data_IF_801284523154
#
_entry.id   IF_801284523154
#
_cell.length_a   1.000
_cell.length_b   1.000
_cell.length_c   1.000
_cell.angle_alpha   90.00
_cell.angle_beta   90.00
_cell.angle_gamma   90.00
#
_symmetry.space_group_name_H-M   'P 1'
#
loop_
_entity.id
_entity.type
_entity.pdbx_description
1 polymer ?
#
# COMPACT_ATOMS: atom_id res chain seq x y z
N UNK A 1 -22.78 14.32 -34.60
CA UNK A 1 -22.69 13.13 -33.94
C UNK A 1 -21.55 12.98 -34.06
N UNK A 2 -20.83 12.77 -32.69
CA UNK A 2 -19.32 12.14 -32.94
C UNK A 2 -19.52 10.65 -32.78
N UNK A 3 -19.15 9.80 -33.65
CA UNK A 3 -19.13 8.14 -34.16
C UNK A 3 -18.08 7.63 -32.19
N UNK A 4 -19.47 6.03 -32.00
CA UNK A 4 -18.53 5.72 -30.43
C UNK A 4 -17.50 5.43 -30.41
N UNK A 5 -17.10 5.37 -31.93
CA UNK A 5 -15.88 4.12 -32.26
C UNK A 5 -14.94 5.17 -32.44
N UNK A 6 -14.67 6.42 -33.21
CA UNK A 6 -14.03 7.62 -32.74
C UNK A 6 -13.52 7.95 -31.32
N UNK A 7 -14.74 7.84 -30.83
CA UNK A 7 -14.29 8.22 -29.15
C UNK A 7 -13.67 6.92 -28.49
N UNK A 8 -14.12 6.00 -28.78
CA UNK A 8 -13.11 5.05 -28.46
C UNK A 8 -11.34 5.01 -28.27
N UNK A 9 -11.62 5.36 -29.88
CA UNK A 9 -9.94 5.30 -30.45
C UNK A 9 -9.48 6.54 -29.67
N UNK A 10 -10.38 7.69 -29.48
CA UNK A 10 -9.46 8.84 -28.82
C UNK A 10 -9.33 8.57 -27.29
N UNK A 11 -10.11 7.51 -26.62
CA UNK A 11 -9.72 7.03 -25.36
C UNK A 11 -8.43 5.88 -25.39
N UNK A 12 -8.07 5.31 -26.33
CA UNK A 12 -7.25 4.32 -26.58
C UNK A 12 -5.73 5.12 -26.95
N UNK A 13 -5.81 6.31 -27.30
CA UNK A 13 -4.93 7.24 -27.82
C UNK A 13 -4.25 7.53 -25.71
N UNK A 14 -5.54 8.42 -25.50
CA UNK A 14 -5.07 8.62 -24.03
C UNK A 14 -4.56 7.33 -23.08
N UNK A 15 -4.99 6.18 -22.95
CA UNK A 15 -4.51 5.28 -22.51
C UNK A 15 -2.87 4.84 -22.66
N UNK A 16 -2.45 5.17 -23.93
CA UNK A 16 -0.96 5.02 -24.60
C UNK A 16 -0.01 6.10 -23.96
N UNK A 17 -0.75 7.09 -23.94
CA UNK A 17 -0.36 8.31 -22.95
C UNK A 17 0.32 8.09 -21.78
N UNK A 18 -0.78 7.25 -20.85
CA UNK A 18 -1.29 7.23 -19.74
C UNK A 18 0.36 6.23 -19.23
N UNK A 19 0.08 5.09 -19.94
CA UNK A 19 0.97 4.28 -20.13
C UNK A 19 2.52 4.77 -19.77
N UNK A 20 2.61 5.33 -21.05
CA UNK A 20 3.91 5.69 -21.07
C UNK A 20 4.44 6.61 -20.33
N UNK A 21 3.81 7.80 -19.78
CA UNK A 21 3.79 8.73 -18.55
C UNK A 21 4.14 7.79 -17.46
N UNK A 22 3.17 6.27 -17.11
CA UNK A 22 3.93 6.06 -15.64
C UNK A 22 5.10 5.39 -15.70
N UNK A 23 5.27 4.59 -17.28
CA UNK A 23 6.93 3.66 -17.49
C UNK A 23 7.85 4.77 -17.00
N UNK A 24 7.92 6.08 -17.61
CA UNK A 24 9.08 6.73 -17.82
C UNK A 24 8.78 7.20 -16.32
N UNK A 25 8.26 7.58 -15.67
CA UNK A 25 7.86 7.51 -14.26
C UNK A 25 8.40 6.83 -13.17
N UNK A 26 8.20 5.51 -13.17
CA UNK A 26 8.81 4.55 -12.98
C UNK A 26 10.33 4.18 -12.67
N UNK A 27 10.63 4.14 -14.03
CA UNK A 27 12.36 4.44 -14.13
C UNK A 27 12.87 5.55 -13.60
N UNK A 28 12.55 6.94 -13.37
CA UNK A 28 12.80 8.00 -12.42
C UNK A 28 12.81 7.77 -11.14
N UNK A 29 11.52 7.00 -11.04
CA UNK A 29 11.97 6.83 -9.44
C UNK A 29 12.61 5.32 -8.88
N UNK A 30 13.13 4.54 -10.10
CA UNK A 30 14.33 3.69 -9.70
C UNK A 30 16.03 5.13 -9.22
N UNK A 31 16.01 5.38 -9.66
CA UNK A 31 17.09 6.75 -10.04
C UNK A 31 17.11 7.39 -8.66
N UNK A 32 15.87 8.02 -8.36
CA UNK A 32 15.61 8.26 -6.92
C UNK A 32 15.83 7.68 -5.67
N UNK A 33 15.12 6.26 -5.85
CA UNK A 33 15.64 5.21 -5.27
C UNK A 33 17.01 4.81 -4.58
N UNK A 34 17.86 5.40 -5.47
CA UNK A 34 19.65 5.13 -5.63
C UNK A 34 20.05 5.96 -4.65
N UNK A 35 19.59 7.23 -5.43
CA UNK A 35 19.61 8.16 -4.79
C UNK A 35 19.54 8.73 -3.37
N UNK A 36 18.36 8.61 -2.72
CA UNK A 36 17.67 8.22 -1.70
C UNK A 36 18.28 7.57 -0.77
N UNK A 37 18.78 6.23 -0.83
CA UNK A 37 19.37 4.84 -0.59
C UNK A 37 21.18 5.21 -0.23
N UNK A 38 21.70 6.21 -1.42
CA UNK A 38 22.85 6.44 -1.31
C UNK A 38 23.33 7.81 0.09
N UNK A 39 22.03 8.45 -0.27
CA UNK A 39 22.05 9.92 0.69
C UNK A 39 21.80 9.73 2.35
N UNK A 40 21.02 8.48 2.72
CA UNK A 40 20.45 8.89 3.49
C UNK A 40 19.04 9.07 3.82
N UNK A 41 18.55 9.27 2.98
CA UNK A 41 16.91 9.99 2.26
C UNK A 41 16.32 9.20 2.66
N UNK A 42 14.76 9.51 3.79
CA UNK A 42 14.21 8.83 3.81
C UNK A 42 13.05 8.73 2.72
N UNK A 43 12.25 7.21 2.36
CA UNK A 43 11.48 7.56 1.29
C UNK A 43 10.47 8.15 1.43
N UNK A 44 9.61 7.98 2.86
CA UNK A 44 8.48 9.10 2.75
C UNK A 44 8.63 10.42 3.11
N UNK A 45 8.48 11.47 2.20
CA UNK A 45 8.57 12.66 2.37
C UNK A 45 7.25 13.30 2.63
N UNK A 46 6.36 13.84 3.27
CA UNK A 46 4.74 14.73 3.51
C UNK A 46 4.74 15.64 2.45
N UNK A 47 6.56 16.58 2.99
CA UNK A 47 6.62 18.18 2.59
C UNK A 47 6.29 18.10 0.78
N UNK A 48 7.10 17.38 0.41
CA UNK A 48 7.43 16.96 -0.98
C UNK A 48 5.58 16.17 -1.89
N UNK A 49 5.16 15.45 -0.98
CA UNK A 49 4.06 14.83 -1.29
C UNK A 49 3.12 15.60 -1.56
N UNK A 50 2.69 16.89 -0.12
CA UNK A 50 1.94 18.09 -0.55
C UNK A 50 2.62 18.77 -1.73
N UNK A 51 3.27 19.03 -2.01
CA UNK A 51 4.41 20.37 -2.70
C UNK A 51 3.03 19.65 -4.60
N UNK A 52 3.56 18.58 -4.53
CA UNK A 52 3.32 17.43 -5.87
C UNK A 52 1.48 17.24 -5.93
N UNK A 53 0.56 17.55 -4.71
CA UNK A 53 -0.57 17.57 -4.74
C UNK A 53 -1.26 18.86 -5.08
N UNK A 54 -0.36 19.60 -4.60
CA UNK A 54 -0.70 21.25 -4.84
C UNK A 54 0.07 21.73 -6.34
N UNK A 55 0.84 21.26 -6.82
CA UNK A 55 0.83 21.23 -8.06
C UNK A 55 0.02 20.86 -9.39
N UNK A 56 -0.32 19.00 -8.51
CA UNK A 56 -1.99 19.09 -9.54
C UNK A 56 -2.92 19.70 -9.47
N UNK A 57 -2.93 19.84 -8.27
CA UNK A 57 -4.68 21.28 -8.48
C UNK A 57 -4.30 22.43 -9.10
N UNK A 58 -3.25 22.98 -8.92
CA UNK A 58 -3.04 24.11 -9.97
C UNK A 58 -3.12 23.97 -11.37
N UNK A 59 -2.52 22.86 -11.60
CA UNK A 59 -2.54 22.49 -13.07
C UNK A 59 -3.93 22.41 -13.90
N UNK A 60 -4.90 21.89 -12.68
CA UNK A 60 -6.26 21.45 -12.75
C UNK A 60 -6.94 22.81 -12.97
N UNK A 61 -7.05 23.84 -12.11
CA UNK A 61 -7.80 25.03 -11.66
C UNK A 61 -8.98 24.58 -11.59
N UNK A 62 -10.24 25.30 -11.96
CA UNK A 62 -11.83 24.51 -11.84
C UNK A 62 -12.13 23.39 -12.59
N UNK A 63 -11.16 22.36 -13.13
CA UNK A 63 -11.95 21.67 -14.03
C UNK A 63 -12.43 20.75 -12.79
N UNK A 64 -14.04 20.21 -13.79
CA UNK A 64 -15.21 19.38 -13.16
C UNK A 64 -14.63 18.39 -12.42
N UNK A 65 -13.59 17.71 -12.82
CA UNK A 65 -13.26 16.21 -12.48
C UNK A 65 -11.80 16.40 -11.29
N UNK A 66 -11.58 17.69 -11.33
CA UNK A 66 -10.31 17.41 -10.39
C UNK A 66 -10.24 16.64 -9.20
N UNK A 67 -11.51 16.84 -8.56
CA UNK A 67 -11.14 15.27 -7.32
C UNK A 67 -10.94 13.97 -7.90
N UNK A 68 -11.38 13.56 -8.45
CA UNK A 68 -10.79 12.53 -9.37
C UNK A 68 -9.69 12.30 -10.06
N UNK A 69 -8.88 13.15 -10.60
CA UNK A 69 -7.80 13.41 -10.82
C UNK A 69 -6.67 13.33 -9.65
N UNK A 70 -7.31 13.83 -8.99
CA UNK A 70 -5.94 14.08 -7.71
C UNK A 70 -5.98 12.51 -7.15
N UNK A 71 -7.71 11.88 -6.63
CA UNK A 71 -7.26 10.76 -6.58
C UNK A 71 -6.43 9.66 -7.44
N UNK A 72 -6.47 9.66 -8.05
CA UNK A 72 -5.81 9.11 -9.59
C UNK A 72 -4.38 9.26 -8.97
N UNK A 73 -3.87 10.83 -9.11
CA UNK A 73 -2.31 10.99 -8.90
C UNK A 73 -2.08 10.75 -7.59
N UNK A 74 -2.67 10.78 -5.84
CA UNK A 74 -2.41 10.18 -4.87
C UNK A 74 -2.31 8.61 -5.04
N UNK A 75 -3.07 7.81 -6.10
CA UNK A 75 -2.91 6.13 -6.12
C UNK A 75 -1.26 6.20 -6.52
N UNK A 76 -0.97 7.10 -7.44
CA UNK A 76 0.25 6.85 -8.34
C UNK A 76 1.45 7.26 -7.17
N UNK A 77 1.52 8.43 -6.75
CA UNK A 77 2.30 8.55 -5.70
C UNK A 77 2.38 7.48 -4.87
N UNK A 78 1.18 6.91 -3.61
CA UNK A 78 1.21 5.88 -3.13
C UNK A 78 2.19 4.63 -3.77
N UNK A 79 1.60 4.14 -4.86
CA UNK A 79 2.40 3.18 -5.73
C UNK A 79 4.14 3.20 -6.18
N UNK A 80 4.22 5.07 -6.30
CA UNK A 80 5.97 5.02 -5.98
C UNK A 80 6.68 4.86 -4.96
N UNK A 81 6.03 5.04 -3.76
CA UNK A 81 6.46 5.05 -2.57
C UNK A 81 6.50 3.51 -2.05
N UNK A 82 5.47 2.37 -2.67
CA UNK A 82 5.71 1.05 -2.51
C UNK A 82 7.22 0.46 -3.58
N UNK A 83 7.72 1.30 -4.45
CA UNK A 83 8.04 0.74 -5.59
C UNK A 83 9.38 0.67 -5.00
N UNK A 84 9.83 2.34 -4.72
CA UNK A 84 10.94 2.33 -3.80
C UNK A 84 10.85 1.36 -2.33
N UNK A 85 10.00 0.97 -1.61
CA UNK A 85 9.63 0.34 -0.22
C UNK A 85 10.66 -1.04 -1.10
N UNK A 86 9.67 -1.65 -2.01
CA UNK A 86 10.47 -2.95 -2.04
C UNK A 86 11.84 -3.16 -2.76
N UNK A 87 12.13 -2.19 -3.30
CA UNK A 87 13.39 -1.72 -3.74
C UNK A 87 14.68 -1.94 -2.51
N UNK A 88 14.08 -1.22 -1.60
CA UNK A 88 15.02 -0.91 -0.20
C UNK A 88 15.37 -2.43 0.69
N UNK A 89 13.86 -2.76 0.59
CA UNK A 89 13.61 -3.61 2.34
C UNK A 89 12.86 -5.02 1.63
N UNK A 90 14.07 -5.73 1.47
CA UNK A 90 13.37 -7.53 0.80
C UNK A 90 13.06 -8.16 2.25
N UNK A 91 12.63 -7.52 3.40
CA UNK A 91 12.31 -8.21 4.68
C UNK A 91 11.26 -8.34 5.35
N UNK A 92 10.55 -8.83 5.82
CA UNK A 92 9.50 -8.82 6.54
C UNK A 92 9.72 -8.26 7.96
N UNK A 93 8.63 -7.71 8.88
CA UNK A 93 8.98 -6.88 10.14
C UNK A 93 7.56 -7.82 10.72
N UNK A 94 7.94 -9.03 11.82
CA UNK A 94 7.34 -9.24 12.96
C UNK A 94 6.86 -8.76 13.86
N UNK A 95 5.74 -8.07 14.77
CA UNK A 95 5.81 -7.33 15.66
C UNK A 95 4.50 -8.75 16.48
N UNK A 96 5.03 -8.70 17.97
CA UNK A 96 4.72 -9.99 18.56
C UNK A 96 4.82 -9.49 20.06
N UNK A 97 3.80 -9.83 20.88
CA UNK A 97 3.02 -9.19 21.73
C UNK A 97 1.99 -9.34 22.40
N UNK A 98 1.61 -9.23 23.64
CA UNK A 98 0.53 -9.48 24.11
C UNK A 98 -0.86 -8.07 23.64
N UNK A 99 -1.77 -8.98 23.82
CA UNK A 99 -3.34 -8.02 23.28
C UNK A 99 -3.39 -6.72 24.15
N UNK A 100 -3.14 -5.03 23.27
CA UNK A 100 -2.97 -3.93 24.20
C UNK A 100 -1.94 -3.36 23.85
N UNK A 101 -0.78 -4.36 23.79
CA UNK A 101 0.91 -3.16 23.67
C UNK A 101 1.31 -2.46 22.52
N UNK A 102 -0.12 -2.06 21.79
CA UNK A 102 0.56 -1.19 20.94
C UNK A 102 0.66 -1.30 19.45
N UNK A 103 0.80 -2.65 18.99
CA UNK A 103 1.23 -3.42 18.17
C UNK A 103 0.37 -2.85 16.41
N UNK A 104 -0.54 -2.35 16.74
CA UNK A 104 -0.99 -1.74 15.95
C UNK A 104 -1.20 -0.43 15.54
N UNK A 105 -0.79 0.07 16.80
CA UNK A 105 0.09 1.45 16.37
C UNK A 105 1.54 1.56 15.90
N UNK A 106 2.54 0.99 16.41
CA UNK A 106 3.80 0.78 16.00
C UNK A 106 3.48 -0.08 14.32
N UNK A 107 2.57 -0.70 13.93
CA UNK A 107 2.69 -1.17 12.62
C UNK A 107 2.09 -0.01 11.52
N UNK A 108 1.47 1.11 12.18
CA UNK A 108 1.30 2.28 10.97
C UNK A 108 1.81 2.77 10.90
N UNK A 109 3.09 3.43 12.30
CA UNK A 109 4.12 3.88 12.18
C UNK A 109 4.74 3.67 10.80
N UNK A 110 5.23 2.54 11.84
CA UNK A 110 6.56 1.73 10.33
C UNK A 110 5.98 1.95 9.05
N UNK A 111 4.38 1.65 8.14
CA UNK A 111 4.16 1.63 7.53
C UNK A 111 3.82 3.20 6.78
N UNK A 112 4.03 4.18 8.08
CA UNK A 112 4.22 5.78 7.48
C UNK A 112 5.49 5.88 7.21
N UNK A 113 6.55 5.35 7.66
CA UNK A 113 7.94 5.38 7.29
C UNK A 113 8.88 5.07 6.45
N UNK A 114 8.52 3.51 6.46
CA UNK A 114 9.02 2.60 5.27
C UNK A 114 8.11 2.16 3.82
N UNK A 115 6.51 2.64 4.13
CA UNK A 115 6.13 2.31 3.24
C UNK A 115 5.90 0.98 2.92
N UNK A 116 5.97 0.13 3.86
CA UNK A 116 5.61 -1.29 3.72
C UNK A 116 4.19 -1.84 3.67
N UNK A 117 3.74 -2.65 3.38
CA UNK A 117 1.70 -3.09 3.77
C UNK A 117 2.18 -3.70 5.32
N UNK A 118 0.98 -3.20 6.02
CA UNK A 118 0.61 -4.08 6.77
C UNK A 118 -0.56 -5.13 6.85
N UNK A 119 -0.08 -6.08 7.17
CA UNK A 119 -1.25 -7.04 7.54
C UNK A 119 -1.76 -7.53 9.52
N UNK A 120 -2.70 -7.08 9.48
CA UNK A 120 -3.46 -7.36 10.94
C UNK A 120 -3.60 -8.94 10.93
N UNK A 121 -3.50 -9.53 11.62
CA UNK A 121 -3.54 -10.67 11.29
C UNK A 121 -5.19 -11.68 11.89
N UNK A 122 -5.95 -10.92 12.64
CA UNK A 122 -6.73 -10.65 13.30
C UNK A 122 -7.71 -10.49 12.29
N UNK A 123 -7.34 -9.18 11.77
CA UNK A 123 -8.53 -8.61 10.56
C UNK A 123 -8.42 -9.75 9.26
N UNK A 124 -7.31 -10.56 8.97
CA UNK A 124 -7.18 -10.94 7.88
C UNK A 124 -7.76 -12.39 8.23
N UNK A 125 -7.76 -12.95 9.39
CA UNK A 125 -8.79 -14.16 9.66
C UNK A 125 -10.12 -14.11 10.17
N UNK A 126 -10.62 -12.74 10.36
CA UNK A 126 -11.79 -12.85 11.02
C UNK A 126 -12.28 -12.42 9.70
N UNK A 127 -11.78 -11.60 8.23
CA UNK A 127 -12.11 -11.73 6.90
C UNK A 127 -12.54 -12.96 6.19
N UNK A 128 -11.48 -13.77 6.55
CA UNK A 128 -11.53 -15.06 5.67
C UNK A 128 -12.62 -16.24 6.52
N UNK A 129 -12.98 -15.76 7.61
CA UNK A 129 -13.90 -16.85 8.19
C UNK A 129 -14.84 -16.02 8.11
N UNK A 130 -14.94 -14.50 7.77
CA UNK A 130 -16.53 -14.02 7.16
C UNK A 130 -17.31 -14.18 8.62
N UNK A 131 -16.53 -13.80 9.87
CA UNK A 131 -17.10 -14.05 10.85
C UNK A 131 -16.05 -12.98 12.11
N UNK A 132 -16.25 -12.51 13.46
CA UNK A 132 -15.64 -11.35 14.24
C UNK A 132 -14.79 -13.15 14.75
N UNK A 133 -13.56 -12.24 15.71
CA UNK A 133 -12.72 -13.29 15.73
C UNK A 133 -13.42 -14.03 17.21
N UNK A 134 -14.50 -13.23 17.96
CA UNK A 134 -15.48 -14.02 19.25
C UNK A 134 -15.98 -14.98 18.65
N UNK A 135 -16.79 -14.88 17.31
CA UNK A 135 -17.77 -15.82 17.00
C UNK A 135 -16.66 -16.80 16.51
N UNK A 136 -15.82 -17.14 15.73
CA UNK A 136 -14.24 -17.92 15.70
C UNK A 136 -13.93 -18.65 16.82
N UNK A 137 -14.03 -18.13 18.00
CA UNK A 137 -13.86 -19.04 19.30
C UNK A 137 -14.85 -19.62 19.74
N UNK A 138 -15.97 -19.14 19.58
CA UNK A 138 -17.25 -19.49 20.27
C UNK A 138 -17.40 -20.85 18.97
N UNK A 139 -17.65 -20.82 17.72
CA UNK A 139 -17.84 -21.30 16.83
C UNK A 139 -16.80 -22.88 16.62
N UNK A 140 -15.87 -22.53 16.60
CA UNK A 140 -14.50 -23.35 16.06
C UNK A 140 -13.70 -23.56 17.15
N UNK A 141 -13.71 -22.89 18.48
CA UNK A 141 -12.52 -22.80 19.46
C UNK A 141 -11.08 -22.28 19.43
N UNK A 142 -10.85 -22.36 20.15
CA UNK A 142 -9.03 -21.83 20.46
C UNK A 142 -8.02 -22.07 18.96
N UNK A 143 -8.17 -23.45 18.97
CA UNK A 143 -7.35 -24.46 18.38
C UNK A 143 -7.76 -24.20 16.84
N UNK A 144 -8.71 -23.89 16.44
CA UNK A 144 -8.74 -24.00 14.93
C UNK A 144 -8.27 -22.19 14.72
N UNK A 145 -8.20 -21.27 15.52
CA UNK A 145 -8.09 -19.93 15.70
C UNK A 145 -6.05 -19.94 15.15
N UNK A 146 -5.45 -20.80 16.18
CA UNK A 146 -4.10 -21.33 16.41
C UNK A 146 -3.87 -21.94 15.38
N UNK A 147 -4.46 -22.73 14.30
CA UNK A 147 -4.09 -23.30 13.47
C UNK A 147 -4.07 -22.20 11.95
N UNK A 148 -5.15 -21.51 11.84
CA UNK A 148 -5.30 -20.02 11.30
C UNK A 148 -4.15 -18.89 11.18
N UNK A 149 -3.74 -18.86 12.50
CA UNK A 149 -2.67 -18.11 12.55
C UNK A 149 -1.81 -18.76 12.21
N UNK A 150 -1.42 -19.99 12.43
CA UNK A 150 0.20 -20.75 11.80
C UNK A 150 -0.08 -20.70 10.77
N UNK A 151 -1.02 -20.85 9.54
CA UNK A 151 -1.52 -20.85 8.51
C UNK A 151 -1.12 -19.31 7.53
N UNK A 152 -1.56 -18.21 8.05
CA UNK A 152 -1.20 -17.06 7.79
C UNK A 152 0.39 -16.67 8.02
N UNK A 153 1.16 -16.91 9.29
CA UNK A 153 2.14 -16.68 9.35
C UNK A 153 3.26 -17.38 8.15
N UNK A 154 3.05 -18.87 8.15
CA UNK A 154 3.45 -19.24 6.78
C UNK A 154 3.35 -18.63 5.35
N UNK A 155 2.07 -18.63 4.66
CA UNK A 155 1.93 -17.92 4.02
C UNK A 155 3.02 -16.21 3.63
N UNK A 156 3.44 -15.80 4.95
CA UNK A 156 3.26 -14.33 5.18
C UNK A 156 4.87 -14.62 5.19
N UNK A 157 5.73 -15.79 5.12
CA UNK A 157 6.85 -15.98 5.11
C UNK A 157 7.42 -16.00 3.50
N UNK A 158 6.25 -15.79 2.54
CA UNK A 158 6.61 -16.32 1.34
C UNK A 158 6.59 -14.86 0.63
N UNK A 159 6.12 -14.21 1.60
CA UNK A 159 6.13 -12.18 0.79
C UNK A 159 7.24 -11.45 1.68
N UNK A 160 7.37 -10.68 0.33
CA UNK A 160 8.10 -9.76 1.59
C UNK A 160 8.24 -8.29 1.28
N UNK A 161 8.73 -7.23 2.05
CA UNK A 161 8.14 -6.19 2.42
C UNK A 161 7.01 -5.89 3.10
N UNK A 162 6.17 -6.82 4.06
CA UNK A 162 5.30 -6.89 5.23
C UNK A 162 5.79 -6.40 6.45
N UNK A 163 4.74 -5.91 7.04
CA UNK A 163 4.54 -5.70 8.63
C UNK A 163 4.13 -6.85 8.69
N UNK A 164 3.53 -7.47 9.60
CA UNK A 164 2.75 -8.95 10.21
C UNK A 164 2.65 -8.40 11.48
N UNK A 165 1.64 -7.58 12.07
CA UNK A 165 0.62 -7.67 13.47
C UNK A 165 0.46 -8.90 13.90
N UNK A 166 1.08 -9.88 14.33
CA UNK A 166 0.59 -11.06 15.19
C UNK A 166 -0.20 -10.78 16.02
N UNK A 167 -1.30 -11.74 16.31
CA UNK A 167 -2.40 -12.19 17.52
C UNK A 167 -1.52 -12.16 18.46
N UNK A 168 -2.24 -11.70 19.54
CA UNK A 168 -1.62 -11.56 21.59
C UNK A 168 -1.46 -12.91 21.92
N UNK A 169 -1.60 -14.22 21.26
CA UNK A 169 -1.25 -15.70 21.63
C UNK A 169 -0.02 -15.92 20.68
N UNK A 170 1.19 -15.20 19.85
CA UNK A 170 1.64 -15.94 19.13
C UNK A 170 3.33 -15.83 19.70
#
# INVERSE_FOLDING_TARGET
MKDLDKLRNDLDMCDEIIVDALRMRYQIIQEVTNYKQENGIEIVQPEEEERKKKFVLDKLGDYKYKKSVLKVYESILYRSKRIQSHELFDFNIFLIGFMGVGKSTISKALQRTFAMDVVEMDEVIAKRNGMSISEIFELHGEEYFREEETKLLRESRNKKNIIVSCGGGV
#
